data_IF_232313452325
#
_entry.id   IF_232313452325
#
_cell.length_a   1.000
_cell.length_b   1.000
_cell.length_c   1.000
_cell.angle_alpha   90.00
_cell.angle_beta   90.00
_cell.angle_gamma   90.00
#
_symmetry.space_group_name_H-M   'P 1'
#
loop_
_entity.id
_entity.type
_entity.pdbx_description
1 polymer ?
#
# COMPACT_ATOMS: atom_id res chain seq x y z
N UNK A 1 15.71 7.04 -4.25
CA UNK A 1 16.26 6.44 -2.79
C UNK A 1 15.99 4.69 -2.99
N UNK A 2 16.81 3.61 -3.01
CA UNK A 2 16.37 2.44 -3.47
C UNK A 2 15.10 1.81 -2.17
N UNK A 3 14.11 1.22 -2.52
CA UNK A 3 13.26 0.62 -1.24
C UNK A 3 13.67 -1.01 -1.33
N UNK A 4 14.00 -1.53 -1.85
CA UNK A 4 13.82 -2.92 -2.43
C UNK A 4 14.82 -3.89 -1.52
N UNK A 5 16.42 -3.59 -1.93
CA UNK A 5 17.21 -4.14 -1.37
C UNK A 5 17.51 -4.25 0.16
N UNK A 6 17.04 -3.40 0.73
CA UNK A 6 17.40 -3.19 2.27
C UNK A 6 16.18 -3.52 3.20
N UNK A 7 14.95 -3.64 2.18
CA UNK A 7 14.04 -3.79 3.27
C UNK A 7 13.52 -4.69 3.54
N UNK A 8 14.12 -6.38 3.13
CA UNK A 8 13.42 -6.96 3.29
C UNK A 8 14.34 -7.36 4.90
N UNK A 9 15.67 -6.94 4.76
CA UNK A 9 16.47 -6.70 6.40
C UNK A 9 15.67 -6.07 7.33
N UNK A 10 14.41 -5.41 7.14
CA UNK A 10 13.88 -4.65 8.20
C UNK A 10 12.79 -4.75 8.35
N UNK A 11 12.22 -6.37 7.61
CA UNK A 11 10.86 -6.62 7.83
C UNK A 11 10.32 -7.07 9.41
N UNK A 12 9.66 -7.25 9.88
CA UNK A 12 9.21 -7.41 11.35
C UNK A 12 7.95 -7.62 11.69
N UNK A 13 7.62 -7.61 12.86
CA UNK A 13 6.52 -7.28 13.57
C UNK A 13 6.04 -6.07 14.05
N UNK A 14 5.15 -5.69 13.69
CA UNK A 14 5.06 -4.27 14.55
C UNK A 14 3.93 -4.40 15.99
N UNK A 15 4.56 -3.52 17.12
CA UNK A 15 3.75 -3.72 18.22
C UNK A 15 3.04 -2.31 18.50
N UNK A 16 1.64 -2.31 18.10
CA UNK A 16 1.13 -0.96 18.49
C UNK A 16 1.07 -0.75 20.08
N UNK A 17 1.46 0.70 20.16
CA UNK A 17 0.43 0.83 21.36
C UNK A 17 -0.49 1.27 21.67
N UNK A 18 -1.43 1.64 20.63
CA UNK A 18 -2.73 1.48 20.50
C UNK A 18 -3.44 0.73 20.15
N UNK A 19 -3.16 -0.73 20.52
CA UNK A 19 -3.92 -1.86 19.89
C UNK A 19 -5.24 -1.70 19.49
N UNK A 20 -6.17 -0.77 20.55
CA UNK A 20 -7.15 -0.56 20.47
C UNK A 20 -7.84 -0.45 18.91
N UNK A 21 -6.68 0.46 18.53
CA UNK A 21 -7.25 0.95 16.86
C UNK A 21 -7.33 0.22 16.30
N UNK A 22 -6.39 -1.11 16.09
CA UNK A 22 -5.87 -2.06 14.79
C UNK A 22 -7.62 -3.00 14.55
N UNK A 23 -7.87 -3.22 13.77
CA UNK A 23 -8.87 -3.75 12.86
C UNK A 23 -8.44 -5.43 12.45
N UNK A 24 -8.16 -6.34 13.39
CA UNK A 24 -7.75 -7.32 13.17
C UNK A 24 -7.00 -7.57 14.41
N UNK A 25 -5.85 -8.83 14.31
CA UNK A 25 -5.53 -9.30 14.99
C UNK A 25 -3.87 -8.57 15.38
N UNK A 26 -3.93 -7.66 16.61
CA UNK A 26 -2.69 -6.52 16.54
C UNK A 26 -1.49 -7.16 17.71
N UNK A 27 -1.47 -8.61 17.37
CA UNK A 27 -0.05 -9.49 17.48
C UNK A 27 0.41 -10.39 16.63
N UNK A 28 0.06 -9.69 14.92
CA UNK A 28 0.42 -10.54 13.75
C UNK A 28 0.64 -9.17 12.49
N UNK A 29 0.85 -8.18 13.12
CA UNK A 29 0.96 -7.04 12.20
C UNK A 29 2.27 -7.09 11.68
N UNK A 30 2.54 -7.17 10.45
CA UNK A 30 3.93 -7.61 9.15
C UNK A 30 3.98 -6.13 9.08
N UNK A 31 5.16 -5.49 8.93
CA UNK A 31 5.90 -4.49 8.10
C UNK A 31 6.61 -5.02 6.96
N UNK A 32 6.72 -4.89 5.96
CA UNK A 32 7.76 -5.62 5.04
C UNK A 32 8.43 -4.36 4.29
N UNK A 33 8.25 -3.34 5.16
CA UNK A 33 9.86 -2.29 4.73
C UNK A 33 9.35 -1.22 5.79
N UNK A 34 10.65 -0.44 5.77
CA UNK A 34 10.94 0.89 7.19
C UNK A 34 9.91 1.78 6.60
N UNK A 35 9.20 1.71 5.37
CA UNK A 35 8.37 2.63 5.21
C UNK A 35 6.97 2.12 5.42
N UNK A 36 7.20 1.26 5.26
CA UNK A 36 5.40 0.26 6.20
C UNK A 36 5.73 0.75 7.54
N UNK A 37 6.70 0.39 8.01
CA UNK A 37 6.85 0.34 9.79
C UNK A 37 6.33 1.82 9.91
N UNK A 38 7.03 3.18 8.90
CA UNK A 38 6.91 4.73 9.57
C UNK A 38 5.48 4.73 9.21
N UNK A 39 4.47 3.94 8.59
CA UNK A 39 3.15 4.69 8.92
C UNK A 39 2.44 4.15 9.47
N UNK A 40 2.84 3.00 9.98
CA UNK A 40 2.10 2.18 11.17
C UNK A 40 2.34 2.58 12.27
N UNK A 41 3.21 3.16 12.47
CA UNK A 41 3.77 4.54 13.62
C UNK A 41 2.89 5.79 13.35
N UNK A 42 2.89 6.40 12.10
CA UNK A 42 2.15 7.39 11.89
C UNK A 42 0.16 6.56 12.39
N UNK A 43 -0.20 5.71 11.83
CA UNK A 43 -1.00 5.65 12.11
C UNK A 43 -1.58 4.72 13.87
N UNK A 44 -0.64 5.05 14.28
CA UNK A 44 -0.44 4.01 16.05
C UNK A 44 -1.29 5.87 17.19
N UNK A 45 -0.08 5.96 16.11
CA UNK A 45 0.17 7.91 17.09
C UNK A 45 -0.74 8.24 17.17
N UNK A 46 -1.20 9.13 15.43
CA UNK A 46 -2.19 9.77 15.48
C UNK A 46 -3.63 9.53 16.04
N UNK A 47 -4.10 11.00 16.52
CA UNK A 47 -5.53 10.86 17.34
C UNK A 47 -6.01 11.21 16.16
N UNK A 48 -6.36 11.88 15.00
CA UNK A 48 -6.83 11.77 14.52
C UNK A 48 -7.36 10.44 13.65
N UNK A 49 -6.70 9.05 13.61
CA UNK A 49 -7.10 8.11 13.09
C UNK A 49 -7.85 6.99 13.79
N UNK A 50 -8.89 6.96 13.33
CA UNK A 50 -9.77 6.22 14.49
C UNK A 50 -9.69 4.81 14.68
N UNK A 51 -9.04 3.91 13.17
CA UNK A 51 -9.23 2.48 13.26
C UNK A 51 -8.24 2.49 11.84
N UNK A 52 -7.51 1.39 11.68
CA UNK A 52 -6.51 1.02 10.26
C UNK A 52 -6.25 -0.93 10.83
N UNK A 53 -6.30 -1.39 9.65
CA UNK A 53 -5.61 -2.48 9.18
C UNK A 53 -4.47 -2.51 7.70
N UNK A 54 -3.91 -3.84 8.32
CA UNK A 54 -2.63 -3.78 7.25
C UNK A 54 -2.48 -5.26 7.07
N UNK A 55 -2.84 -5.20 5.33
CA UNK A 55 -2.83 -6.58 4.61
C UNK A 55 -4.26 -7.10 5.23
N UNK A 56 -5.51 -6.86 5.47
CA UNK A 56 -6.46 -7.37 5.88
C UNK A 56 -7.30 -7.86 4.63
N UNK A 57 -7.50 -6.63 3.59
CA UNK A 57 -8.49 -6.55 2.83
C UNK A 57 -8.02 -7.14 1.34
N UNK A 58 -8.61 -7.87 1.07
CA UNK A 58 -8.62 -8.26 -0.57
C UNK A 58 -9.26 -7.71 -1.51
N UNK A 59 -8.92 -7.21 -2.25
CA UNK A 59 -9.26 -6.93 -3.49
C UNK A 59 -9.15 -7.56 -5.13
N UNK A 60 -10.53 -8.65 -5.38
CA UNK A 60 -9.88 -9.23 -6.97
C UNK A 60 -9.87 -8.54 -7.83
N UNK A 61 -8.98 -8.61 -8.80
CA UNK A 61 -8.73 -8.27 -9.95
C UNK A 61 -8.02 -9.28 -11.00
N UNK A 62 -7.95 -8.80 -12.08
CA UNK A 62 -7.37 -9.51 -13.30
C UNK A 62 -6.20 -9.38 -13.72
N UNK A 63 -5.14 -10.35 -13.63
CA UNK A 63 -3.40 -9.47 -13.83
C UNK A 63 -3.47 -10.21 -15.14
N UNK A 64 -3.03 -8.83 -15.84
CA UNK A 64 -2.36 -8.92 -17.14
C UNK A 64 -1.01 -9.94 -17.54
N UNK A 65 -0.65 -10.27 -16.65
CA UNK A 65 0.33 -11.51 -16.43
C UNK A 65 -0.06 -12.48 -17.08
N UNK A 66 -1.43 -13.43 -16.84
CA UNK A 66 -1.59 -14.32 -17.42
C UNK A 66 -3.54 -14.60 -17.38
N UNK A 67 -3.88 -12.98 -17.52
CA UNK A 67 -5.58 -13.12 -17.14
C UNK A 67 -6.55 -13.83 -16.48
N UNK A 68 -5.70 -13.99 -15.06
CA UNK A 68 -6.77 -14.26 -14.57
C UNK A 68 -6.87 -14.11 -13.32
N UNK A 69 -8.31 -14.37 -12.54
CA UNK A 69 -8.37 -13.57 -11.21
C UNK A 69 -7.19 -14.01 -10.08
N UNK A 70 -6.63 -12.37 -9.37
CA UNK A 70 -5.61 -12.41 -8.51
C UNK A 70 -6.46 -11.75 -7.11
N UNK A 71 -5.96 -12.14 -6.41
CA UNK A 71 -6.18 -11.51 -5.02
C UNK A 71 -5.10 -10.48 -4.64
N UNK A 72 -5.59 -8.95 -4.52
CA UNK A 72 -4.91 -7.90 -4.15
C UNK A 72 -4.92 -7.51 -2.64
N UNK A 73 -3.67 -7.48 -1.77
CA UNK A 73 -4.08 -6.91 -0.40
C UNK A 73 -3.53 -5.80 0.05
N UNK A 74 -4.78 -4.83 -0.30
CA UNK A 74 -4.21 -3.41 -0.09
C UNK A 74 -3.29 -3.69 1.43
N UNK A 75 -2.36 -2.55 1.01
CA UNK A 75 -1.15 -2.06 1.86
C UNK A 75 -2.26 -1.89 3.27
N UNK A 76 -2.74 -0.67 3.72
CA UNK A 76 -3.80 -0.31 5.01
C UNK A 76 -4.92 -0.13 4.56
N UNK A 77 -5.61 -0.20 5.08
CA UNK A 77 -6.89 0.41 5.55
C UNK A 77 -7.68 1.61 6.76
N UNK A 78 -7.71 2.50 6.30
CA UNK A 78 -7.40 3.72 7.30
C UNK A 78 -8.92 4.45 7.70
N UNK A 79 -9.44 4.36 8.90
CA UNK A 79 -10.58 5.54 9.15
C UNK A 79 -10.33 6.56 9.55
N UNK A 80 -10.18 7.67 9.46
CA UNK A 80 -9.40 9.04 9.81
C UNK A 80 -11.42 10.24 10.11
N UNK A 81 -10.88 10.71 11.58
CA UNK A 81 -12.04 11.54 11.74
C UNK A 81 -11.57 12.59 11.01
N UNK A 82 -12.63 13.90 10.22
CA UNK A 82 -12.58 14.95 9.71
C UNK A 82 -13.13 15.87 10.43
N UNK A 83 -12.91 17.28 9.83
CA UNK A 83 -14.50 17.77 10.52
C UNK A 83 -15.41 17.72 10.28
N UNK A 84 -16.07 17.38 9.15
CA UNK A 84 -17.31 17.13 8.79
C UNK A 84 -17.63 15.46 9.25
N UNK A 85 -17.08 14.59 9.70
CA UNK A 85 -17.33 13.31 9.94
C UNK A 85 -16.01 12.61 10.01
N UNK A 86 -15.93 11.30 9.49
CA UNK A 86 -15.21 10.38 9.29
C UNK A 86 -14.95 10.10 7.45
N UNK A 87 -14.21 9.74 7.40
CA UNK A 87 -13.29 9.21 5.81
C UNK A 87 -12.04 8.05 6.37
N UNK A 88 -12.62 7.14 4.88
CA UNK A 88 -11.49 5.93 4.98
C UNK A 88 -11.42 5.68 3.56
N UNK A 89 -9.88 5.32 3.96
CA UNK A 89 -8.68 5.61 2.61
C UNK A 89 -8.01 3.94 2.35
N UNK A 90 -8.10 3.71 1.74
CA UNK A 90 -7.50 2.81 0.95
C UNK A 90 -5.94 2.93 0.56
N UNK A 91 -5.15 2.83 0.86
CA UNK A 91 -3.27 2.92 1.15
C UNK A 91 -2.65 1.95 0.90
N UNK A 92 -1.60 2.21 -0.60
CA UNK A 92 -0.51 1.55 -1.11
C UNK A 92 0.57 2.41 -0.45
N UNK A 93 1.41 1.91 -0.36
CA UNK A 93 2.57 2.12 -0.49
C UNK A 93 3.68 1.60 -0.93
N UNK A 94 4.42 2.78 -2.09
CA UNK A 94 5.19 2.62 -3.27
C UNK A 94 6.13 3.67 -3.70
N UNK A 95 7.06 3.33 -4.04
CA UNK A 95 8.14 4.32 -4.54
C UNK A 95 7.54 5.21 -5.34
N UNK A 96 7.96 6.49 -5.82
CA UNK A 96 7.29 7.16 -6.54
C UNK A 96 7.98 6.77 -8.26
N UNK A 97 9.11 6.35 -8.13
CA UNK A 97 9.80 5.77 -9.40
C UNK A 97 8.45 4.60 -10.25
N UNK A 98 8.30 4.01 -9.08
CA UNK A 98 7.03 2.87 -9.43
C UNK A 98 5.47 3.23 -9.62
N UNK A 99 5.11 3.82 -9.65
CA UNK A 99 4.09 4.99 -10.08
C UNK A 99 3.89 5.77 -11.49
N UNK A 100 4.82 5.36 -12.10
CA UNK A 100 5.08 5.80 -13.51
C UNK A 100 5.89 4.88 -14.41
N UNK A 101 4.93 4.63 -16.06
CA UNK A 101 5.65 3.51 -16.86
C UNK A 101 7.24 3.41 -16.71
N UNK A 102 7.91 2.13 -17.19
CA UNK A 102 9.48 2.33 -17.13
C UNK A 102 9.79 2.99 -18.39
N UNK A 103 11.05 3.38 -18.24
CA UNK A 103 11.67 4.49 -19.19
C UNK A 103 11.88 3.18 -20.53
N UNK A 104 11.90 3.28 -21.47
CA UNK A 104 12.35 2.51 -22.67
C UNK A 104 13.67 2.74 -23.16
N UNK A 105 14.76 1.79 -22.63
CA UNK A 105 15.74 1.76 -22.70
C UNK A 105 16.32 1.90 -24.34
N UNK A 106 17.74 1.70 -24.36
CA UNK A 106 18.10 2.19 -26.10
C UNK A 106 18.15 0.62 -26.23
N UNK A 107 18.22 -0.73 -25.58
CA UNK A 107 17.87 -1.52 -26.31
C UNK A 107 17.13 -2.21 -25.51
N UNK A 108 16.44 -2.97 -25.67
CA UNK A 108 15.43 -3.94 -25.44
C UNK A 108 15.92 -5.36 -24.39
N UNK A 109 15.72 -5.11 -23.34
CA UNK A 109 16.18 -6.41 -22.40
C UNK A 109 14.67 -7.22 -21.84
N UNK A 110 15.49 -8.17 -21.19
CA UNK A 110 14.49 -8.81 -20.23
C UNK A 110 14.10 -8.02 -18.97
N UNK A 111 14.95 -7.61 -18.81
CA UNK A 111 14.51 -6.67 -17.19
C UNK A 111 13.81 -5.69 -17.10
N UNK A 112 13.47 -5.25 -18.70
CA UNK A 112 12.89 -3.90 -19.37
C UNK A 112 11.42 -4.37 -19.91
N UNK A 113 10.86 -5.28 -20.26
CA UNK A 113 9.66 -6.23 -20.40
C UNK A 113 9.82 -6.60 -18.87
N UNK A 114 10.23 -7.11 -17.70
CA UNK A 114 9.90 -7.85 -16.64
C UNK A 114 9.00 -6.48 -15.76
N UNK A 115 9.63 -5.19 -16.28
CA UNK A 115 9.53 -4.11 -15.29
C UNK A 115 8.41 -3.60 -15.91
N UNK A 116 8.09 -3.33 -16.88
CA UNK A 116 6.68 -3.29 -18.01
C UNK A 116 5.37 -3.99 -17.78
N UNK A 117 5.88 -5.15 -17.44
CA UNK A 117 4.81 -6.42 -17.29
C UNK A 117 4.52 -6.16 -15.42
N UNK A 118 5.54 -5.78 -14.93
CA UNK A 118 5.27 -5.39 -13.22
C UNK A 118 3.94 -4.24 -13.20
N UNK A 119 4.66 -3.53 -13.76
CA UNK A 119 3.71 -2.06 -14.20
C UNK A 119 2.71 -2.67 -14.39
N UNK A 120 2.08 -2.70 -15.32
CA UNK A 120 0.99 -3.42 -16.19
C UNK A 120 0.25 -3.87 -15.14
N UNK A 121 0.63 -4.77 -14.32
CA UNK A 121 -0.14 -5.84 -12.93
C UNK A 121 -0.59 -4.89 -12.10
N UNK A 122 0.08 -3.99 -11.40
CA UNK A 122 0.06 -2.60 -10.33
C UNK A 122 -1.13 -1.56 -10.72
N UNK A 123 -0.88 -1.26 -12.48
CA UNK A 123 -2.10 -0.73 -12.58
C UNK A 123 -3.33 -1.03 -12.49
N UNK A 124 -3.57 -2.93 -13.40
CA UNK A 124 -4.69 -2.97 -12.97
C UNK A 124 -5.17 -3.48 -11.23
N UNK A 125 -3.75 -3.46 -10.60
CA UNK A 125 -4.62 -3.83 -8.80
C UNK A 125 -5.42 -2.51 -8.60
N UNK A 126 -4.35 -1.00 -8.90
CA UNK A 126 -4.72 0.18 -8.88
C UNK A 126 -6.13 0.19 -9.00
N UNK A 127 -6.37 0.16 -10.34
CA UNK A 127 -7.66 0.65 -10.85
C UNK A 127 -8.76 -0.12 -9.95
N UNK A 128 -8.33 -1.59 -9.71
CA UNK A 128 -9.60 -2.14 -8.81
C UNK A 128 -9.93 -1.54 -7.32
N UNK A 129 -8.58 -1.21 -6.96
CA UNK A 129 -8.73 -0.82 -5.55
C UNK A 129 -9.54 0.56 -5.67
N UNK A 130 -9.15 1.70 -6.73
CA UNK A 130 -10.11 2.68 -6.97
C UNK A 130 -11.67 2.69 -6.93
N UNK A 131 -11.28 1.12 -7.90
CA UNK A 131 -13.07 1.40 -8.44
C UNK A 131 -13.84 1.02 -6.63
N UNK A 132 -12.92 0.18 -6.11
CA UNK A 132 -13.39 -0.70 -4.51
C UNK A 132 -13.53 0.87 -3.75
N UNK A 133 -13.16 1.56 -3.85
CA UNK A 133 -12.92 2.83 -2.88
C UNK A 133 -14.27 3.55 -3.26
N UNK A 134 -14.79 3.90 -4.21
CA UNK A 134 -15.47 4.77 -4.86
C UNK A 134 -16.67 4.07 -4.82
N UNK A 135 -16.93 2.90 -4.60
CA UNK A 135 -18.03 1.74 -5.19
C UNK A 135 -18.57 1.79 -2.96
N UNK A 136 -17.31 2.10 -2.37
CA UNK A 136 -17.61 2.46 -0.76
C UNK A 136 -17.87 3.53 -0.30
N UNK A 137 -17.73 4.79 -1.47
CA UNK A 137 -17.56 5.85 -0.88
C UNK A 137 -16.15 6.28 0.28
N UNK A 138 -15.11 5.81 -0.10
CA UNK A 138 -13.78 5.54 -0.03
C UNK A 138 -13.03 6.51 -0.69
N UNK A 139 -11.86 6.63 -0.63
CA UNK A 139 -10.79 7.34 -0.89
C UNK A 139 -9.46 6.14 -1.06
N UNK A 140 -8.80 5.99 -2.54
CA UNK A 140 -7.64 5.19 -3.13
C UNK A 140 -6.40 6.41 -3.05
N UNK A 141 -5.81 5.92 -1.63
CA UNK A 141 -4.48 6.54 -1.85
C UNK A 141 -3.10 6.14 -2.13
N UNK A 142 -2.35 6.69 -2.79
CA UNK A 142 -0.47 5.80 -2.93
C UNK A 142 0.21 6.81 -2.11
N UNK A 143 1.10 6.27 -1.45
CA UNK A 143 1.64 7.04 -0.51
C UNK A 143 3.18 6.65 -1.39
N UNK A 144 4.07 8.02 -1.39
CA UNK A 144 5.31 7.99 -2.43
C UNK A 144 6.44 8.29 -0.94
N UNK A 145 7.57 8.02 -1.27
CA UNK A 145 8.55 9.01 -0.20
C UNK A 145 8.60 10.42 -0.20
N UNK A 146 7.61 11.26 -1.00
CA UNK A 146 7.07 12.49 -0.45
C UNK A 146 6.06 13.17 0.70
N UNK A 147 5.08 11.09 0.83
CA UNK A 147 4.43 11.80 1.99
C UNK A 147 4.80 11.27 2.89
N UNK A 148 5.83 9.93 2.97
CA UNK A 148 6.27 9.62 4.18
C UNK A 148 7.15 9.98 5.10
N UNK A 149 7.35 9.93 6.38
CA UNK A 149 8.33 10.92 6.89
C UNK A 149 9.40 10.14 6.99
N UNK A 150 10.53 10.66 6.78
CA UNK A 150 11.87 10.58 6.48
C UNK A 150 12.59 9.57 8.17
N UNK A 151 11.76 10.45 8.69
CA UNK A 151 12.27 10.07 10.74
C UNK A 151 11.36 9.59 11.22
#
# INVERSE_FOLDING_TARGET
>A
MLYPKKSRYIQGIFKPKNWQKYKGDPTKIIYRSSWERRVMLWLDHNKGVIEWSSEELAIPYISPKDGKPHRYFIDFVVTMATKTGVETHLIEVKPKTQCQPPKKPKRMSQGYVDRVLTYAVNEAKWAMADQYAKNKGWKFTILTEDHIPVK
#
